data_IF_924302698099
#
_entry.id   IF_924302698099
#
_cell.length_a   1.000
_cell.length_b   1.000
_cell.length_c   1.000
_cell.angle_alpha   90.00
_cell.angle_beta   90.00
_cell.angle_gamma   90.00
#
_symmetry.space_group_name_H-M   'P 1'
#
loop_
_entity.id
_entity.type
_entity.pdbx_description
1 polymer ?
#
# COMPACT_ATOMS: atom_id res chain seq x y z
N UNK A 1 -3.96 39.49 10.89
CA UNK A 1 -5.22 39.19 11.39
C UNK A 1 -5.99 37.67 11.50
N UNK A 2 -6.03 37.42 12.65
CA UNK A 2 -7.01 35.73 11.70
C UNK A 2 -8.29 36.03 12.09
N UNK A 3 -8.47 35.70 10.88
CA UNK A 3 -9.97 35.93 9.98
C UNK A 3 -10.50 35.15 11.12
N UNK A 4 -11.77 35.59 11.95
CA UNK A 4 -12.48 34.89 12.93
C UNK A 4 -13.12 33.60 11.76
N UNK A 5 -13.40 32.40 11.87
CA UNK A 5 -14.03 31.54 11.11
C UNK A 5 -14.96 31.35 11.39
N UNK A 6 -16.30 31.70 10.29
CA UNK A 6 -17.80 31.22 10.07
C UNK A 6 -17.62 30.11 10.41
N UNK A 7 -17.34 29.23 11.45
CA UNK A 7 -18.08 27.77 11.38
C UNK A 7 -19.04 27.40 10.72
N UNK A 8 -20.57 28.05 11.52
CA UNK A 8 -21.67 28.04 10.96
C UNK A 8 -22.25 27.71 9.54
N UNK A 9 -21.66 29.02 8.91
CA UNK A 9 -21.28 28.96 7.85
C UNK A 9 -20.90 27.85 6.53
N UNK A 10 -19.54 27.53 7.55
CA UNK A 10 -18.51 26.29 7.01
C UNK A 10 -19.17 24.93 6.98
N UNK A 11 -19.90 24.79 7.98
CA UNK A 11 -21.16 23.79 8.48
C UNK A 11 -21.87 23.83 6.88
N UNK A 12 -22.64 24.88 7.46
CA UNK A 12 -24.02 24.70 6.46
C UNK A 12 -23.34 24.65 4.56
N UNK A 13 -22.59 25.13 4.04
CA UNK A 13 -22.08 24.86 3.01
C UNK A 13 -21.54 23.32 2.83
N UNK A 14 -20.87 22.97 3.46
CA UNK A 14 -20.23 21.32 3.17
C UNK A 14 -21.48 20.57 3.51
N UNK A 15 -22.08 20.67 4.52
CA UNK A 15 -23.84 19.75 4.42
C UNK A 15 -24.82 19.79 3.34
N UNK A 16 -24.50 21.05 2.61
CA UNK A 16 -25.26 21.00 1.13
C UNK A 16 -24.91 19.99 -0.02
N UNK A 17 -23.09 19.93 0.06
CA UNK A 17 -22.75 19.08 -0.78
C UNK A 17 -23.21 17.74 -0.91
N UNK A 18 -23.07 17.19 0.49
CA UNK A 18 -23.42 15.68 0.55
C UNK A 18 -23.65 15.58 2.01
N UNK A 19 -23.80 15.84 2.90
CA UNK A 19 -24.67 16.02 4.14
C UNK A 19 -23.55 15.70 5.13
N UNK A 20 -23.30 14.75 5.74
CA UNK A 20 -22.21 14.00 6.42
C UNK A 20 -21.20 13.66 6.35
N UNK A 21 -20.69 13.23 5.05
CA UNK A 21 -20.09 12.51 3.99
C UNK A 21 -19.07 13.33 4.50
N UNK A 22 -18.91 14.36 3.67
CA UNK A 22 -17.94 15.22 4.00
C UNK A 22 -16.84 15.39 4.65
N UNK A 23 -17.41 15.28 5.95
CA UNK A 23 -16.83 15.35 6.85
C UNK A 23 -15.96 13.76 7.95
N UNK A 24 -16.87 13.31 7.38
CA UNK A 24 -16.59 11.52 7.84
C UNK A 24 -15.06 11.71 6.61
N UNK A 25 -15.57 11.29 5.62
CA UNK A 25 -14.62 11.45 4.43
C UNK A 25 -12.88 12.34 5.25
N UNK A 26 -13.31 13.53 5.24
CA UNK A 26 -12.63 14.22 5.46
C UNK A 26 -11.52 14.02 6.71
N UNK A 27 -12.13 13.66 7.68
CA UNK A 27 -11.96 12.46 8.90
C UNK A 27 -10.80 10.99 8.74
N UNK A 28 -11.58 10.40 7.47
CA UNK A 28 -10.63 9.01 7.28
C UNK A 28 -9.17 9.44 6.54
N UNK A 29 -9.87 11.03 5.45
CA UNK A 29 -8.70 11.10 5.02
C UNK A 29 -7.24 11.46 5.19
N UNK A 30 -7.61 12.11 6.72
CA UNK A 30 -6.55 12.75 7.78
C UNK A 30 -5.95 12.23 8.44
N UNK A 31 -6.74 11.02 9.03
CA UNK A 31 -6.42 10.71 10.18
C UNK A 31 -6.28 9.27 9.76
N UNK A 32 -5.27 7.89 11.00
CA UNK A 32 -5.13 7.20 11.25
C UNK A 32 -6.10 7.18 12.60
N UNK A 33 -6.24 6.09 13.24
CA UNK A 33 -6.54 6.17 14.68
C UNK A 33 -5.53 6.34 15.85
N UNK A 34 -4.07 5.88 15.48
CA UNK A 34 -2.77 6.40 16.13
C UNK A 34 -2.94 8.31 16.22
N UNK A 35 -3.36 8.46 14.74
CA UNK A 35 -2.71 10.24 15.11
C UNK A 35 -4.15 11.01 15.35
N UNK A 36 -5.58 10.35 14.81
CA UNK A 36 -6.95 10.65 15.96
C UNK A 36 -6.16 10.60 17.38
N UNK A 37 -5.99 9.49 17.84
CA UNK A 37 -6.18 9.66 19.05
C UNK A 37 -4.90 10.33 19.88
N UNK A 38 -3.47 10.86 19.16
CA UNK A 38 -3.15 11.66 19.56
C UNK A 38 -3.83 13.12 19.41
N UNK A 39 -4.30 13.60 18.47
CA UNK A 39 -4.81 14.74 18.26
C UNK A 39 -6.24 15.31 18.92
N UNK A 40 -7.05 14.27 19.63
CA UNK A 40 -8.35 14.24 19.89
C UNK A 40 -8.17 13.64 21.19
N UNK A 41 -7.42 13.16 21.77
CA UNK A 41 -7.09 13.11 23.23
C UNK A 41 -7.56 13.77 24.46
N UNK A 42 -7.30 14.94 23.87
CA UNK A 42 -7.71 15.94 25.23
C UNK A 42 -9.05 16.82 24.64
N UNK A 43 -9.78 16.54 23.51
CA UNK A 43 -11.27 17.15 23.68
C UNK A 43 -12.02 15.82 23.66
N UNK A 44 -11.84 14.45 23.83
CA UNK A 44 -12.64 13.18 24.27
C UNK A 44 -12.45 12.24 25.74
N UNK A 45 -13.62 12.21 25.85
CA UNK A 45 -13.63 11.39 27.50
C UNK A 45 -13.23 9.73 27.41
N UNK A 46 -13.46 9.30 26.16
CA UNK A 46 -13.11 7.78 26.24
C UNK A 46 -11.85 7.79 25.49
N UNK A 47 -10.88 6.22 25.80
CA UNK A 47 -10.20 6.20 24.64
C UNK A 47 -10.37 5.67 23.34
N UNK A 48 -9.66 6.27 22.46
CA UNK A 48 -9.85 5.46 21.03
C UNK A 48 -9.08 4.78 20.98
N UNK A 49 -9.85 3.68 20.46
CA UNK A 49 -8.72 2.30 19.82
C UNK A 49 -9.31 1.93 18.74
N UNK A 50 -8.67 0.94 17.94
CA UNK A 50 -8.72 0.42 16.41
C UNK A 50 -10.22 0.49 16.15
N UNK A 51 -11.31 -0.59 16.97
CA UNK A 51 -12.36 -1.26 17.36
C UNK A 51 -13.27 -0.03 16.91
N UNK A 52 -13.08 1.48 18.08
CA UNK A 52 -14.34 2.06 18.31
C UNK A 52 -13.96 3.48 17.76
N UNK A 53 -12.87 3.72 16.36
CA UNK A 53 -12.37 4.70 16.14
C UNK A 53 -13.51 5.29 15.10
N UNK A 54 -14.14 4.91 14.02
CA UNK A 54 -14.88 4.99 13.27
C UNK A 54 -16.24 5.63 14.05
N UNK A 55 -16.77 4.42 14.97
CA UNK A 55 -18.19 5.51 16.09
C UNK A 55 -17.85 6.83 16.46
N UNK A 56 -16.43 6.91 17.01
CA UNK A 56 -15.88 8.25 17.40
C UNK A 56 -16.13 9.16 16.52
N UNK A 57 -15.84 9.12 15.56
CA UNK A 57 -15.88 10.21 14.42
C UNK A 57 -17.25 10.52 13.89
N UNK A 58 -18.12 9.22 13.66
CA UNK A 58 -19.30 9.40 13.88
C UNK A 58 -19.65 10.13 14.48
N UNK A 59 -19.63 10.38 15.98
CA UNK A 59 -20.06 10.57 17.37
C UNK A 59 -19.59 12.03 17.08
N UNK A 60 -18.43 12.79 16.62
CA UNK A 60 -17.84 14.00 16.36
C UNK A 60 -18.47 14.46 15.50
N UNK A 61 -18.87 13.94 14.15
CA UNK A 61 -19.23 14.51 13.07
C UNK A 61 -20.99 14.75 13.42
N UNK A 62 -21.55 13.90 14.00
CA UNK A 62 -22.53 14.45 14.43
C UNK A 62 -22.78 16.13 15.70
N UNK A 63 -21.95 15.84 16.52
CA UNK A 63 -21.85 17.25 17.22
C UNK A 63 -21.50 18.30 16.28
N UNK A 64 -20.76 18.34 15.11
CA UNK A 64 -20.61 19.08 14.54
C UNK A 64 -21.52 19.54 13.63
N UNK A 65 -22.30 18.82 13.01
CA UNK A 65 -23.76 18.83 12.24
C UNK A 65 -24.37 19.54 13.21
N UNK A 66 -24.88 19.11 14.27
CA UNK A 66 -25.95 20.01 15.20
C UNK A 66 -25.15 20.71 15.87
N UNK A 67 -24.19 21.18 15.53
CA UNK A 67 -23.39 22.33 16.19
C UNK A 67 -23.18 22.42 17.71
N UNK A 68 -23.44 21.10 18.81
CA UNK A 68 -23.48 20.76 20.32
C UNK A 68 -22.39 20.85 20.62
N UNK A 69 -22.31 21.16 22.01
CA UNK A 69 -21.21 20.76 23.15
C UNK A 69 -19.88 21.41 22.39
N UNK A 70 -18.69 20.85 22.28
CA UNK A 70 -17.38 21.69 21.99
C UNK A 70 -17.05 21.49 20.39
N UNK A 71 -18.09 21.93 19.32
CA UNK A 71 -18.24 21.45 18.22
C UNK A 71 -17.24 22.24 17.26
N UNK A 72 -17.08 23.26 17.86
CA UNK A 72 -16.38 24.46 17.57
C UNK A 72 -15.05 24.04 17.32
N UNK A 73 -14.21 23.47 18.72
CA UNK A 73 -12.91 22.95 18.88
C UNK A 73 -12.52 21.62 17.90
N UNK A 74 -13.72 20.95 18.13
CA UNK A 74 -13.37 19.40 17.39
C UNK A 74 -13.52 19.92 15.31
N UNK A 75 -14.14 20.75 15.26
CA UNK A 75 -13.97 21.23 13.60
C UNK A 75 -12.42 22.13 13.67
N UNK A 76 -12.32 23.07 14.31
CA UNK A 76 -11.04 23.82 14.33
C UNK A 76 -9.99 22.64 14.26
N UNK A 77 -9.58 21.13 15.10
CA UNK A 77 -8.83 20.25 14.45
C UNK A 77 -8.39 20.06 13.64
N UNK A 78 -9.73 19.28 13.00
CA UNK A 78 -10.29 18.81 11.71
C UNK A 78 -9.18 19.86 10.96
N UNK A 79 -9.92 21.13 10.61
CA UNK A 79 -9.65 22.09 10.03
C UNK A 79 -7.78 22.93 10.24
N UNK A 80 -7.60 22.73 10.72
CA UNK A 80 -6.14 23.09 11.50
C UNK A 80 -5.02 21.84 10.68
N UNK A 81 -5.16 20.78 10.99
CA UNK A 81 -4.42 19.61 10.61
C UNK A 81 -4.75 19.41 9.34
N UNK A 82 -6.14 19.56 8.37
CA UNK A 82 -6.33 19.60 6.66
C UNK A 82 -5.74 20.95 6.12
N UNK A 83 -5.75 22.29 6.80
CA UNK A 83 -4.95 23.28 6.10
C UNK A 83 -3.72 23.02 6.32
N UNK A 84 -3.23 22.58 7.24
CA UNK A 84 -1.65 22.42 7.26
C UNK A 84 -0.85 21.73 6.43
N UNK A 85 -1.58 20.58 6.22
CA UNK A 85 -1.41 19.21 5.24
C UNK A 85 -1.43 19.73 3.67
N UNK A 86 -2.20 20.70 3.33
CA UNK A 86 -3.18 20.72 1.68
C UNK A 86 -1.73 22.26 1.56
N UNK A 87 -1.28 22.91 2.70
CA UNK A 87 0.11 24.16 2.53
C UNK A 87 1.01 23.56 2.29
N UNK A 88 1.41 22.31 3.29
CA UNK A 88 2.63 21.92 3.13
C UNK A 88 2.76 21.42 2.03
N UNK A 89 2.32 20.31 1.42
CA UNK A 89 1.85 19.68 0.34
C UNK A 89 1.71 20.63 -1.00
N UNK A 90 1.49 21.88 -1.06
CA UNK A 90 1.54 23.24 -1.81
C UNK A 90 0.40 22.71 -3.09
N UNK A 91 -1.01 21.84 -2.55
CA UNK A 91 -1.60 21.69 -3.30
C UNK A 91 -3.18 22.88 -3.48
N UNK A 92 -2.75 23.67 -1.91
CA UNK A 92 -3.27 25.44 -2.44
C UNK A 92 -2.52 26.53 -3.45
N UNK A 93 -1.72 25.85 -4.18
CA UNK A 93 -1.00 26.92 -5.52
C UNK A 93 -1.67 26.10 -6.53
N UNK A 94 -2.22 24.62 -6.60
CA UNK A 94 -2.27 23.93 -7.90
C UNK A 94 -4.09 25.02 -8.56
N UNK A 95 -4.02 24.69 -9.79
CA UNK A 95 -5.18 25.09 -10.42
C UNK A 95 -5.70 23.67 -10.76
N UNK A 96 -7.48 24.24 -11.15
CA UNK A 96 -7.81 22.78 -10.82
C UNK A 96 -7.50 21.26 -12.09
N UNK A 97 -6.89 21.71 -13.37
CA UNK A 97 -6.78 21.02 -14.27
C UNK A 97 -5.35 19.89 -13.20
N UNK A 98 -4.43 20.52 -12.65
CA UNK A 98 -3.39 20.21 -11.79
C UNK A 98 -4.11 18.96 -10.78
N UNK A 99 -4.72 20.47 -10.02
CA UNK A 99 -5.31 19.39 -9.17
C UNK A 99 -6.48 17.77 -9.91
N UNK A 100 -6.63 17.82 -10.62
CA UNK A 100 -7.78 17.00 -11.49
C UNK A 100 -6.86 15.73 -11.45
N UNK A 101 -5.74 15.93 -12.02
CA UNK A 101 -4.67 14.98 -12.24
C UNK A 101 -4.35 14.45 -10.93
N UNK A 102 -4.41 14.68 -10.01
CA UNK A 102 -3.84 14.12 -7.95
C UNK A 102 -4.94 13.57 -8.40
N UNK A 103 -6.47 14.16 -8.33
CA UNK A 103 -7.35 13.34 -7.53
C UNK A 103 -7.90 12.38 -8.35
N UNK A 104 -7.30 11.86 -9.36
CA UNK A 104 -7.74 11.31 -10.19
C UNK A 104 -6.69 9.81 -10.26
N UNK A 105 -5.34 9.76 -9.44
CA UNK A 105 -5.20 8.96 -8.62
C UNK A 105 -5.76 8.36 -7.55
N UNK A 106 -6.64 8.67 -6.64
CA UNK A 106 -7.16 8.26 -5.91
C UNK A 106 -6.80 8.16 -4.50
N UNK A 107 -5.82 8.29 -4.48
CA UNK A 107 -4.57 8.68 -2.89
C UNK A 107 -5.33 8.83 -1.78
N UNK A 108 -5.82 8.53 -0.89
CA UNK A 108 -6.05 9.19 0.22
C UNK A 108 -4.97 9.34 1.22
N UNK A 109 -4.01 9.94 1.92
CA UNK A 109 -3.13 10.72 2.73
C UNK A 109 -3.17 10.01 3.87
N UNK A 110 -4.10 9.59 4.38
CA UNK A 110 -4.36 8.73 6.09
C UNK A 110 -3.54 7.52 5.77
N UNK A 111 -3.67 6.89 5.10
CA UNK A 111 -2.64 5.30 3.69
C UNK A 111 -1.72 5.66 3.58
N UNK A 112 -1.76 6.47 2.40
CA UNK A 112 -0.72 6.57 1.29
C UNK A 112 0.26 7.53 1.87
N UNK A 113 0.05 8.70 3.18
CA UNK A 113 1.16 9.86 3.47
C UNK A 113 0.95 10.62 2.45
N UNK A 114 0.63 10.44 1.42
CA UNK A 114 0.48 11.17 0.12
C UNK A 114 -0.61 11.68 -0.24
N UNK A 115 -1.11 12.53 -1.34
CA UNK A 115 -2.16 12.63 -1.76
C UNK A 115 -3.26 13.61 -1.59
N UNK A 116 -4.73 13.82 -2.55
CA UNK A 116 -5.64 14.78 -1.90
C UNK A 116 -6.94 14.27 -2.12
N UNK A 117 -7.55 14.78 -1.75
CA UNK A 117 -9.22 13.95 -2.19
C UNK A 117 -9.71 15.71 -2.34
N UNK A 118 -11.23 15.51 -2.73
CA UNK A 118 -12.14 16.27 -3.05
C UNK A 118 -12.23 17.29 -1.50
N UNK A 119 -13.14 16.51 -0.92
CA UNK A 119 -13.63 16.80 0.55
C UNK A 119 -12.10 17.71 1.18
N UNK A 120 -11.15 17.52 1.29
CA UNK A 120 -10.11 17.76 2.06
C UNK A 120 -9.99 19.20 0.83
N UNK A 121 -9.83 19.47 -0.45
CA UNK A 121 -9.74 20.51 -0.86
C UNK A 121 -10.72 21.71 -0.72
N UNK A 122 -12.34 21.27 -0.43
CA UNK A 122 -13.70 21.94 -0.22
C UNK A 122 -13.55 22.40 1.18
N UNK A 123 -13.41 21.60 2.37
CA UNK A 123 -13.15 21.78 3.72
C UNK A 123 -11.48 23.00 3.82
N UNK A 124 -10.74 22.62 3.07
CA UNK A 124 -9.59 24.39 2.68
C UNK A 124 -10.34 25.35 2.55
N UNK A 125 -10.93 25.19 1.11
CA UNK A 125 -11.69 26.54 0.33
C UNK A 125 -12.58 27.28 1.40
N UNK A 126 -13.39 26.73 2.03
CA UNK A 126 -14.39 26.81 2.92
C UNK A 126 -13.58 27.76 4.34
N UNK A 127 -13.18 27.08 4.75
CA UNK A 127 -12.15 27.18 5.98
C UNK A 127 -11.64 28.56 5.78
N UNK A 128 -11.25 29.65 4.56
CA UNK A 128 -10.53 29.97 4.12
C UNK A 128 -11.82 31.33 3.75
N UNK A 129 -12.84 30.94 4.23
CA UNK A 129 -14.27 31.45 3.66
C UNK A 129 -14.49 32.06 2.10
N UNK A 130 -13.71 31.27 1.25
CA UNK A 130 -13.52 31.25 -0.10
C UNK A 130 -15.19 30.14 -0.43
N UNK A 131 -16.14 30.82 -0.54
CA UNK A 131 -17.84 30.22 -1.00
C UNK A 131 -17.90 30.12 -2.22
N UNK A 132 -17.52 30.99 -3.33
CA UNK A 132 -17.85 31.62 -4.64
C UNK A 132 -16.85 31.46 -5.31
N UNK A 133 -16.08 30.63 -6.16
CA UNK A 133 -14.76 30.38 -6.53
C UNK A 133 -15.16 29.29 -7.80
N UNK A 134 -14.98 29.52 -8.79
CA UNK A 134 -14.44 28.45 -10.16
C UNK A 134 -14.31 27.47 -9.52
N UNK A 135 -13.57 27.53 -9.49
CA UNK A 135 -12.41 26.25 -8.39
C UNK A 135 -13.37 25.18 -7.55
N UNK A 136 -13.73 25.44 -6.82
CA UNK A 136 -15.02 25.48 -6.06
C UNK A 136 -16.11 24.36 -6.38
N UNK A 137 -16.75 25.11 -7.63
CA UNK A 137 -17.76 23.88 -8.41
C UNK A 137 -17.36 23.47 -9.01
N UNK A 138 -16.46 23.53 -9.61
CA UNK A 138 -15.46 22.19 -10.03
C UNK A 138 -15.37 21.14 -9.66
N UNK A 139 -14.72 21.34 -8.08
CA UNK A 139 -14.61 20.14 -7.75
C UNK A 139 -15.92 19.39 -6.65
N UNK A 140 -16.96 20.53 -6.64
CA UNK A 140 -18.28 19.76 -6.03
C UNK A 140 -18.90 19.00 -7.50
N UNK A 141 -18.39 19.53 -8.45
CA UNK A 141 -19.00 18.42 -9.87
C UNK A 141 -18.23 17.27 -10.06
N UNK A 142 -16.84 17.51 -9.79
CA UNK A 142 -15.80 16.23 -9.59
C UNK A 142 -16.73 15.03 -8.57
N UNK A 143 -16.47 16.06 -7.32
CA UNK A 143 -16.80 15.13 -6.24
C UNK A 143 -18.32 14.49 -6.20
N UNK A 144 -19.74 15.26 -7.25
CA UNK A 144 -20.37 14.37 -7.17
C UNK A 144 -20.70 13.44 -8.29
N UNK A 145 -20.00 13.41 -9.47
CA UNK A 145 -19.58 12.64 -10.74
C UNK A 145 -18.88 11.61 -9.93
N UNK A 146 -17.57 11.23 -9.06
CA UNK A 146 -17.16 9.91 -8.03
C UNK A 146 -18.03 9.63 -7.26
N UNK A 147 -19.06 9.92 -6.43
CA UNK A 147 -19.96 9.87 -5.81
C UNK A 147 -21.32 8.47 -6.50
N UNK A 148 -21.59 9.43 -8.04
CA UNK A 148 -22.91 9.05 -8.62
C UNK A 148 -21.84 7.42 -9.21
N UNK A 149 -20.75 7.06 -9.55
CA UNK A 149 -20.06 6.24 -9.64
C UNK A 149 -20.07 5.30 -8.79
N UNK A 150 -19.89 5.35 -7.28
CA UNK A 150 -19.88 4.46 -6.33
C UNK A 150 -21.38 4.56 -5.63
N UNK A 151 -22.58 5.29 -6.30
CA UNK A 151 -23.75 4.85 -6.08
C UNK A 151 -24.08 3.68 -7.18
N UNK A 152 -23.97 3.83 -8.24
CA UNK A 152 -24.23 2.74 -9.62
C UNK A 152 -23.43 1.61 -9.36
N UNK A 153 -22.20 1.42 -8.72
CA UNK A 153 -22.01 -0.13 -8.22
C UNK A 153 -22.51 -0.37 -7.39
N UNK A 154 -23.10 0.66 -6.12
CA UNK A 154 -23.64 0.28 -4.93
C UNK A 154 -25.12 -0.76 -5.30
N UNK A 155 -25.62 -0.09 -6.33
CA UNK A 155 -26.78 -0.37 -6.68
C UNK A 155 -26.72 -2.03 -7.69
N UNK A 156 -25.92 -2.07 -8.03
CA UNK A 156 -25.56 -3.64 -8.85
C UNK A 156 -25.34 -4.43 -8.15
N UNK A 157 -24.28 -4.07 -6.65
CA UNK A 157 -23.52 -5.04 -5.82
C UNK A 157 -25.48 -5.26 -5.12
N UNK A 158 -26.17 -4.43 -4.61
CA UNK A 158 -27.66 -4.60 -3.76
C UNK A 158 -28.26 -5.28 -4.81
N UNK A 159 -28.33 -5.32 -6.25
CA UNK A 159 -29.19 -6.51 -6.71
C UNK A 159 -28.78 -7.67 -6.84
N UNK A 160 -27.46 -8.28 -7.09
CA UNK A 160 -27.02 -9.72 -6.81
C UNK A 160 -26.78 -9.86 -5.52
N UNK A 161 -26.42 -8.80 -4.20
CA UNK A 161 -26.13 -9.47 -3.32
C UNK A 161 -28.30 -9.17 -2.33
N UNK A 162 -29.22 -9.35 -2.61
CA UNK A 162 -30.77 -9.42 -2.09
C UNK A 162 -31.10 -10.59 -1.73
N UNK A 163 -30.36 -11.56 -2.53
CA UNK A 163 -30.93 -12.71 -2.39
C UNK A 163 -30.48 -13.56 -0.95
N UNK A 164 -29.45 -12.25 -0.13
CA UNK A 164 -28.75 -13.49 0.93
C UNK A 164 -30.08 -12.88 2.01
N UNK A 165 -30.34 -11.46 2.15
CA UNK A 165 -31.03 -11.18 3.43
C UNK A 165 -32.47 -11.25 3.51
N UNK A 166 -33.27 -12.65 2.21
CA UNK A 166 -34.35 -13.34 2.92
C UNK A 166 -34.40 -13.90 3.90
N UNK A 167 -33.36 -14.72 4.43
CA UNK A 167 -33.41 -15.75 5.37
C UNK A 167 -33.59 -15.03 6.44
N UNK A 168 -32.95 -13.64 6.67
CA UNK A 168 -33.16 -13.03 8.17
C UNK A 168 -34.45 -12.54 8.53
N UNK A 169 -35.18 -11.97 7.87
CA UNK A 169 -36.90 -12.25 8.04
C UNK A 169 -37.68 -13.72 8.35
N UNK A 170 -37.11 -14.88 8.54
CA UNK A 170 -37.11 -15.53 8.79
C UNK A 170 -37.32 -16.04 10.31
N UNK A 171 -35.84 -16.03 10.15
CA UNK A 171 -35.51 -15.93 11.78
C UNK A 171 -36.31 -15.05 12.65
N UNK A 172 -36.33 -13.86 12.70
CA UNK A 172 -37.32 -13.34 13.38
C UNK A 172 -38.86 -13.39 13.61
N UNK A 173 -39.23 -14.19 12.42
CA UNK A 173 -40.74 -14.86 12.33
C UNK A 173 -40.80 -15.86 13.64
N UNK A 174 -39.85 -16.87 13.55
CA UNK A 174 -39.58 -17.97 14.04
C UNK A 174 -39.15 -17.64 15.84
N UNK A 175 -38.36 -15.98 15.81
CA UNK A 175 -38.17 -16.35 17.05
C UNK A 175 -39.32 -15.67 18.12
N UNK A 176 -40.60 -14.92 17.06
CA UNK A 176 -41.85 -14.23 17.61
C UNK A 176 -42.94 -15.76 17.71
N UNK A 177 -42.43 -16.64 16.65
CA UNK A 177 -43.30 -18.19 17.39
C UNK A 177 -42.56 -18.50 18.33
N UNK A 178 -41.92 -19.09 18.57
CA UNK A 178 -41.12 -19.48 19.59
C UNK A 178 -41.33 -18.36 20.97
N UNK A 179 -41.74 -17.19 21.22
CA UNK A 179 -42.72 -16.91 22.82
C UNK A 179 -43.88 -16.83 22.36
N UNK A 180 -44.31 -16.91 21.19
CA UNK A 180 -45.95 -17.81 21.28
C UNK A 180 -46.10 -19.06 21.62
N UNK A 181 -45.25 -20.04 21.42
CA UNK A 181 -44.65 -21.35 21.85
C UNK A 181 -44.49 -21.39 23.71
N UNK A 182 -43.76 -20.82 23.88
CA UNK A 182 -43.20 -20.76 24.93
C UNK A 182 -44.26 -19.95 26.15
N UNK A 183 -44.94 -19.19 26.00
CA UNK A 183 -46.37 -18.59 26.30
C UNK A 183 -47.52 -19.41 26.84
N UNK A 184 -47.55 -20.95 26.00
CA UNK A 184 -48.95 -21.95 25.43
C UNK A 184 -49.58 -20.70 24.26
N UNK A 185 -49.36 -20.03 23.79
CA UNK A 185 -50.25 -19.14 22.85
C UNK A 185 -50.71 -19.73 21.43
N UNK A 186 -50.12 -21.04 21.58
CA UNK A 186 -50.20 -21.52 19.85
C UNK A 186 -51.50 -22.21 19.53
N UNK A 187 -52.13 -22.11 18.29
CA UNK A 187 -53.29 -22.63 17.72
C UNK A 187 -53.36 -23.74 16.87
N UNK A 188 -53.73 -24.73 17.00
CA UNK A 188 -54.11 -25.58 15.74
C UNK A 188 -52.70 -26.38 15.76
N UNK A 189 -52.27 -27.18 16.29
CA UNK A 189 -51.06 -27.80 16.93
C UNK A 189 -51.70 -29.83 16.87
N UNK A 190 -53.32 -30.19 16.71
CA UNK A 190 -53.37 -31.49 17.19
C UNK A 190 -52.95 -31.97 17.97
N UNK A 191 -53.23 -33.49 18.28
CA UNK A 191 -52.99 -34.45 19.29
C UNK A 191 -51.37 -34.55 19.20
N UNK A 192 -50.97 -34.11 20.61
CA UNK A 192 -48.92 -34.16 20.53
C UNK A 192 -48.91 -35.44 21.23
N UNK A 193 -48.03 -36.26 20.48
CA UNK A 193 -47.42 -37.46 21.35
C UNK A 193 -46.41 -36.34 22.15
N UNK A 194 -46.59 -36.25 23.22
CA UNK A 194 -45.54 -35.93 24.24
C UNK A 194 -44.37 -36.90 24.56
N UNK A 195 -44.87 -38.34 24.72
CA UNK A 195 -44.14 -38.70 25.36
C UNK A 195 -42.79 -39.37 23.97
N UNK A 196 -42.98 -39.12 22.89
CA UNK A 196 -42.36 -39.24 21.53
C UNK A 196 -41.14 -38.27 21.83
N UNK A 197 -42.27 -36.91 21.69
CA UNK A 197 -41.14 -35.83 22.42
C UNK A 197 -40.14 -35.77 23.28
N UNK A 198 -40.52 -36.58 24.31
CA UNK A 198 -39.92 -36.90 25.58
C UNK A 198 -38.41 -37.51 25.16
N UNK A 199 -38.85 -38.90 24.08
CA UNK A 199 -38.13 -40.21 23.87
C UNK A 199 -37.28 -39.37 22.88
N UNK A 200 -37.43 -38.51 21.87
CA UNK A 200 -36.46 -37.72 20.90
C UNK A 200 -35.27 -36.76 21.73
N UNK A 201 -35.78 -36.12 23.05
CA UNK A 201 -34.99 -35.39 23.85
C UNK A 201 -34.11 -35.82 25.19
N UNK A 202 -34.62 -37.29 24.79
CA UNK A 202 -33.74 -37.80 26.40
C UNK A 202 -34.36 -37.37 27.42
N UNK A 203 -35.72 -37.68 27.43
CA UNK A 203 -36.21 -36.53 28.66
C UNK A 203 -37.42 -37.17 29.14
N UNK A 204 -38.10 -37.22 30.45
CA UNK A 204 -39.62 -37.26 30.64
C UNK A 204 -40.48 -36.30 30.84
N UNK A 205 -41.72 -36.41 30.50
CA UNK A 205 -42.66 -35.70 30.55
C UNK A 205 -43.73 -36.00 31.80
N UNK A 206 -43.73 -34.92 32.47
CA UNK A 206 -44.19 -34.07 33.46
C UNK A 206 -45.92 -33.46 33.12
N UNK A 207 -46.66 -34.75 33.13
CA UNK A 207 -48.02 -33.91 33.09
C UNK A 207 -48.55 -32.84 34.05
N UNK A 208 -48.16 -33.02 35.28
CA UNK A 208 -48.89 -32.11 36.62
C UNK A 208 -47.91 -30.86 35.87
N UNK A 209 -46.87 -31.11 36.06
CA UNK A 209 -46.19 -29.33 35.49
C UNK A 209 -46.17 -28.98 34.18
N UNK A 210 -46.36 -29.61 33.00
CA UNK A 210 -47.05 -29.61 31.59
C UNK A 210 -45.28 -29.01 31.38
N UNK A 211 -44.20 -30.34 31.27
CA UNK A 211 -42.92 -29.79 30.93
C UNK A 211 -42.28 -30.85 30.82
N UNK A 212 -41.07 -30.72 30.43
CA UNK A 212 -40.02 -31.52 30.03
C UNK A 212 -38.71 -31.19 31.20
N UNK A 213 -38.64 -31.69 32.81
CA UNK A 213 -37.24 -31.74 33.39
C UNK A 213 -37.00 -30.32 33.14
N UNK A 214 -38.28 -29.54 33.33
CA UNK A 214 -38.89 -28.24 34.03
C UNK A 214 -38.68 -27.11 32.85
N UNK A 215 -38.61 -27.57 31.79
CA UNK A 215 -38.36 -27.01 30.40
C UNK A 215 -39.94 -26.59 30.39
N UNK A 216 -40.68 -25.61 29.86
CA UNK A 216 -42.72 -25.74 29.34
C UNK A 216 -42.46 -25.95 28.13
N UNK A 217 -42.95 -27.53 28.05
CA UNK A 217 -43.63 -28.00 26.85
C UNK A 217 -43.67 -27.20 25.76
N UNK A 218 -44.49 -26.18 25.80
CA UNK A 218 -44.66 -25.24 24.29
C UNK A 218 -43.24 -24.85 23.75
N UNK A 219 -41.99 -25.01 24.36
CA UNK A 219 -40.52 -24.82 24.27
C UNK A 219 -39.94 -25.86 23.36
N UNK A 220 -40.38 -27.36 24.03
CA UNK A 220 -39.93 -28.66 23.77
C UNK A 220 -40.66 -28.60 22.15
N UNK A 221 -42.19 -28.48 22.40
CA UNK A 221 -43.12 -28.79 21.07
C UNK A 221 -42.20 -28.05 19.88
N UNK A 222 -42.02 -26.69 19.64
CA UNK A 222 -41.03 -25.69 19.33
C UNK A 222 -40.31 -26.34 18.45
N UNK A 223 -39.17 -26.66 19.66
CA UNK A 223 -38.01 -27.28 19.17
C UNK A 223 -38.09 -28.78 18.41
N UNK A 224 -39.02 -29.67 19.37
CA UNK A 224 -38.85 -31.19 18.21
C UNK A 224 -39.78 -30.85 16.92
N UNK A 225 -40.49 -29.52 16.38
CA UNK A 225 -40.94 -28.99 14.94
C UNK A 225 -40.09 -28.21 14.07
N UNK A 226 -39.00 -27.58 14.56
CA UNK A 226 -38.19 -26.58 13.98
C UNK A 226 -37.18 -26.75 14.54
N UNK A 227 -36.40 -27.84 15.39
CA UNK A 227 -34.90 -27.89 14.86
C UNK A 227 -34.20 -27.98 14.11
N UNK A 228 -34.78 -28.34 12.87
CA UNK A 228 -34.16 -28.73 11.39
C UNK A 228 -33.89 -26.97 10.89
N UNK A 229 -34.47 -26.15 11.16
CA UNK A 229 -34.94 -24.90 10.22
C UNK A 229 -33.56 -24.48 11.45
N UNK A 230 -33.52 -24.28 12.38
CA UNK A 230 -31.71 -23.91 13.27
C UNK A 230 -30.70 -24.41 12.84
N UNK A 231 -30.72 -25.63 12.53
CA UNK A 231 -29.38 -27.03 12.06
C UNK A 231 -29.05 -26.37 10.54
N UNK A 232 -30.00 -25.68 9.51
CA UNK A 232 -30.12 -25.45 8.13
C UNK A 232 -29.40 -24.20 8.19
N UNK A 233 -29.73 -23.11 8.56
CA UNK A 233 -29.78 -21.86 9.37
C UNK A 233 -27.89 -21.73 9.83
N UNK A 234 -27.53 -22.69 10.62
CA UNK A 234 -26.39 -22.62 11.31
C UNK A 234 -25.37 -22.98 10.06
N UNK A 235 -25.78 -23.94 9.66
CA UNK A 235 -24.90 -24.52 8.14
C UNK A 235 -24.74 -23.39 7.10
N UNK A 236 -25.48 -23.11 6.97
CA UNK A 236 -25.19 -21.96 5.92
C UNK A 236 -24.56 -20.68 6.49
N UNK A 237 -25.02 -20.29 7.83
CA UNK A 237 -24.20 -18.75 8.30
C UNK A 237 -22.82 -19.23 8.38
N UNK A 238 -22.45 -20.78 9.10
CA UNK A 238 -20.87 -21.33 9.23
C UNK A 238 -20.49 -21.01 7.82
N UNK A 239 -21.08 -21.98 6.78
CA UNK A 239 -20.57 -21.71 5.79
C UNK A 239 -20.01 -20.06 4.78
N UNK A 240 -20.97 -19.26 5.70
CA UNK A 240 -21.11 -17.63 5.02
C UNK A 240 -19.72 -16.84 6.02
N UNK A 241 -19.68 -17.38 6.83
CA UNK A 241 -18.68 -16.89 8.01
C UNK A 241 -17.25 -17.03 6.98
N UNK A 242 -17.19 -18.74 7.13
CA UNK A 242 -16.06 -19.37 6.38
C UNK A 242 -15.52 -18.48 4.95
N UNK A 243 -16.71 -17.92 4.09
CA UNK A 243 -16.81 -17.44 2.72
C UNK A 243 -15.73 -15.86 3.33
N UNK A 244 -16.20 -15.43 4.02
CA UNK A 244 -16.38 -13.55 5.02
C UNK A 244 -14.75 -13.98 5.03
N UNK A 245 -14.32 -14.84 5.74
CA UNK A 245 -12.93 -15.03 6.74
C UNK A 245 -12.29 -15.17 5.76
N UNK A 246 -12.13 -15.87 4.66
CA UNK A 246 -11.24 -16.16 3.42
C UNK A 246 -11.18 -15.02 2.67
N UNK A 247 -12.25 -14.31 2.22
CA UNK A 247 -12.23 -12.98 1.51
C UNK A 247 -11.33 -12.19 2.43
N UNK A 248 -11.60 -11.58 3.78
CA UNK A 248 -11.02 -10.95 4.60
C UNK A 248 -9.24 -11.17 4.27
N UNK A 249 -8.63 -12.36 4.59
CA UNK A 249 -7.69 -12.92 4.35
C UNK A 249 -7.09 -11.86 2.91
N UNK A 250 -7.87 -12.58 2.09
CA UNK A 250 -7.25 -12.11 0.91
C UNK A 250 -7.25 -10.30 0.81
N UNK A 251 -8.26 -9.82 0.99
CA UNK A 251 -8.22 -8.06 1.09
C UNK A 251 -7.06 -7.68 1.85
N UNK A 252 -7.14 -8.05 3.38
CA UNK A 252 -5.71 -7.96 3.71
C UNK A 252 -4.35 -8.21 3.24
N UNK A 253 -4.26 -8.90 2.46
CA UNK A 253 -2.74 -9.31 1.58
C UNK A 253 -3.14 -8.44 0.45
N UNK A 254 -4.09 -7.91 -0.07
CA UNK A 254 -4.37 -7.41 -0.97
C UNK A 254 -3.88 -5.61 -0.76
N UNK A 255 -4.32 -4.82 0.43
CA UNK A 255 -3.92 -3.77 0.90
C UNK A 255 -2.48 -3.77 1.54
N UNK A 256 -1.86 -4.76 2.10
CA UNK A 256 -0.77 -5.30 2.28
C UNK A 256 0.40 -4.59 1.03
N UNK A 257 0.03 -5.19 0.44
CA UNK A 257 0.79 -5.14 -1.22
C UNK A 257 0.66 -3.74 -1.67
N UNK A 258 -1.21 -2.87 -1.29
CA UNK A 258 -0.90 -2.05 -2.42
C UNK A 258 -0.40 -0.77 -1.36
N UNK A 259 -0.13 -0.99 0.39
CA UNK A 259 0.46 -0.32 1.48
C UNK A 259 2.04 -0.14 0.70
N UNK A 260 2.64 -1.79 0.42
CA UNK A 260 4.19 -1.22 -0.27
C UNK A 260 4.64 -1.01 -1.54
N UNK A 261 3.48 -0.72 -2.58
CA UNK A 261 3.44 0.09 -3.76
C UNK A 261 3.54 1.31 -3.60
N UNK A 262 2.70 1.20 -2.71
CA UNK A 262 2.70 3.16 -2.24
C UNK A 262 3.68 4.11 -1.46
N UNK A 263 3.93 3.24 -0.54
CA UNK A 263 5.81 3.24 0.03
C UNK A 263 6.67 3.48 -1.02
N UNK A 264 6.99 2.47 -2.09
CA UNK A 264 7.91 2.46 -2.77
C UNK A 264 7.24 3.32 -3.98
N UNK A 265 6.22 4.24 -4.59
CA UNK A 265 5.77 5.23 -5.19
C UNK A 265 6.44 6.39 -5.04
N UNK A 266 6.28 6.69 -3.42
CA UNK A 266 6.64 8.07 -2.70
C UNK A 266 7.92 8.08 -2.73
N UNK A 267 8.59 7.39 -2.44
CA UNK A 267 10.81 7.07 -2.42
C UNK A 267 10.66 7.73 -3.80
N UNK A 268 10.35 7.09 -5.15
CA UNK A 268 10.41 7.19 -6.60
C UNK A 268 10.17 8.53 -6.53
N UNK A 269 9.27 9.19 -6.30
CA UNK A 269 8.44 10.63 -6.51
C UNK A 269 9.11 11.52 -5.88
N UNK A 270 10.13 10.96 -4.52
CA UNK A 270 10.66 11.91 -3.97
C UNK A 270 12.60 12.27 -4.75
N UNK A 271 12.85 10.91 -4.85
CA UNK A 271 13.83 10.63 -5.32
C UNK A 271 14.00 11.66 -7.27
N UNK A 272 12.81 11.28 -7.42
CA UNK A 272 12.36 12.06 -9.20
C UNK A 272 12.53 13.73 -8.83
N UNK A 273 12.08 14.69 -7.56
CA UNK A 273 12.08 15.57 -7.70
C UNK A 273 13.61 16.34 -7.39
N UNK A 274 14.23 15.31 -6.79
CA UNK A 274 15.88 15.56 -6.20
C UNK A 274 16.96 14.99 -7.77
N UNK A 275 16.02 14.49 -8.30
CA UNK A 275 16.87 14.92 -9.38
C UNK A 275 16.54 15.64 -10.71
N UNK A 276 15.30 16.21 -10.28
CA UNK A 276 14.76 17.28 -11.37
C UNK A 276 15.60 18.68 -10.73
N UNK A 277 15.82 18.64 -9.77
CA UNK A 277 16.37 19.58 -8.97
C UNK A 277 17.90 19.76 -9.69
N UNK A 278 18.44 19.00 -9.32
CA UNK A 278 19.94 18.32 -10.03
C UNK A 278 20.39 18.93 -11.34
N UNK A 279 19.22 18.23 -12.11
CA UNK A 279 19.46 18.27 -13.59
C UNK A 279 19.63 20.09 -13.97
N UNK A 280 18.34 20.94 -13.37
CA UNK A 280 18.29 22.34 -13.45
C UNK A 280 19.28 23.23 -13.16
N UNK A 281 19.59 22.92 -12.37
CA UNK A 281 21.14 23.31 -11.80
C UNK A 281 22.37 22.87 -12.58
N UNK A 282 22.67 21.99 -12.99
CA UNK A 282 23.50 21.60 -14.00
C UNK A 282 23.32 22.05 -15.26
N UNK A 283 22.16 22.32 -15.61
CA UNK A 283 21.12 23.17 -17.03
C UNK A 283 21.66 24.42 -16.90
N UNK A 284 21.72 25.32 -15.55
CA UNK A 284 22.25 26.61 -15.23
C UNK A 284 23.65 26.63 -15.88
N UNK A 285 24.45 25.42 -15.02
CA UNK A 285 25.72 26.07 -15.03
C UNK A 285 26.40 25.89 -16.40
N UNK A 286 25.74 25.20 -17.22
CA UNK A 286 26.42 25.06 -18.68
C UNK A 286 25.94 25.96 -19.33
N UNK A 287 25.13 26.66 -19.73
CA UNK A 287 24.51 27.89 -19.75
C UNK A 287 25.71 29.23 -19.55
N UNK A 288 26.34 29.32 -18.20
CA UNK A 288 26.82 30.11 -17.63
C UNK A 288 28.10 29.90 -18.71
N UNK A 289 28.87 28.78 -18.40
CA UNK A 289 29.71 28.29 -19.09
C UNK A 289 29.31 28.67 -20.56
N UNK A 290 28.51 28.20 -21.41
CA UNK A 290 28.13 28.77 -22.68
C UNK A 290 28.31 30.64 -22.90
N UNK A 291 28.04 30.77 -22.28
CA UNK A 291 28.39 32.43 -22.08
C UNK A 291 29.84 32.88 -21.94
N UNK A 292 30.14 32.47 -20.54
CA UNK A 292 31.95 32.59 -20.58
C UNK A 292 32.24 32.23 -21.93
N UNK A 293 32.23 30.94 -22.60
CA UNK A 293 33.06 30.51 -23.61
C UNK A 293 32.76 31.29 -24.65
N UNK A 294 31.74 32.09 -24.87
CA UNK A 294 31.21 32.92 -26.27
C UNK A 294 31.79 34.42 -25.80
N UNK A 295 31.99 34.60 -24.47
CA UNK A 295 32.26 35.60 -24.54
C UNK A 295 34.20 35.93 -24.37
N UNK A 296 35.10 34.47 -23.86
CA UNK A 296 35.99 34.22 -24.28
C UNK A 296 36.22 33.87 -25.58
N UNK A 297 35.87 33.59 -26.43
CA UNK A 297 35.42 33.54 -28.48
C UNK A 297 35.59 34.65 -28.62
N UNK A 298 34.94 35.83 -28.27
CA UNK A 298 35.25 37.25 -28.73
C UNK A 298 36.43 38.12 -27.92
N UNK A 299 36.99 37.50 -27.35
CA UNK A 299 38.22 38.21 -26.20
C UNK A 299 39.94 38.16 -26.38
N UNK A 300 39.83 37.23 -27.85
CA UNK A 300 40.72 36.92 -28.32
C UNK A 300 41.52 37.02 -29.35
N UNK A 301 42.24 37.71 -30.32
CA UNK A 301 43.64 37.49 -30.55
C UNK A 301 44.51 37.28 -29.75
N UNK A 302 45.64 35.97 -30.33
CA UNK A 302 46.54 35.94 -29.97
C UNK A 302 47.59 34.88 -28.17
N UNK A 303 46.58 34.67 -27.50
CA UNK A 303 46.51 33.87 -26.53
C UNK A 303 46.03 32.37 -26.21
N UNK A 304 45.28 32.49 -26.95
CA UNK A 304 43.79 31.28 -26.62
C UNK A 304 44.20 29.89 -26.82
N UNK A 305 45.20 29.58 -27.61
CA UNK A 305 45.23 27.77 -28.65
C UNK A 305 45.54 26.65 -27.45
N UNK A 306 46.46 26.90 -26.18
CA UNK A 306 46.47 25.93 -25.11
C UNK A 306 45.08 25.86 -24.62
N UNK A 307 44.19 26.85 -23.84
CA UNK A 307 43.00 26.79 -23.13
C UNK A 307 41.77 26.43 -24.00
N UNK A 308 42.15 26.71 -25.33
CA UNK A 308 40.51 26.09 -26.10
C UNK A 308 41.17 24.77 -26.47
N UNK A 309 42.20 24.13 -26.52
CA UNK A 309 42.21 22.83 -26.71
C UNK A 309 41.54 21.65 -25.48
N UNK A 310 42.17 22.05 -24.24
CA UNK A 310 41.75 21.47 -22.65
C UNK A 310 39.72 21.72 -22.70
N UNK A 311 39.71 22.93 -23.25
CA UNK A 311 38.25 23.08 -23.08
C UNK A 311 37.21 22.43 -24.10
N UNK A 312 37.96 22.46 -25.37
CA UNK A 312 37.03 21.17 -26.47
C UNK A 312 37.25 19.67 -26.38
N UNK A 313 38.38 19.41 -25.14
CA UNK A 313 38.58 17.79 -25.15
C UNK A 313 37.53 17.89 -23.98
N UNK A 314 37.22 18.75 -23.25
CA UNK A 314 36.57 18.58 -21.65
C UNK A 314 34.89 18.45 -22.57
N UNK A 315 34.43 19.40 -23.51
CA UNK A 315 33.62 19.34 -23.84
C UNK A 315 33.23 18.40 -24.80
N UNK A 316 34.24 17.56 -25.63
CA UNK A 316 33.72 15.80 -26.15
C UNK A 316 33.26 14.71 -24.78
N UNK A 317 33.77 15.50 -23.90
CA UNK A 317 33.81 14.42 -22.80
C UNK A 317 32.63 14.65 -22.29
N UNK A 318 31.84 15.92 -22.04
CA UNK A 318 30.50 15.85 -21.63
C UNK A 318 29.49 15.63 -22.72
N UNK A 319 29.75 15.96 -24.16
CA UNK A 319 28.95 15.14 -25.21
C UNK A 319 28.68 13.94 -25.27
N UNK A 320 30.12 13.25 -25.12
CA UNK A 320 29.64 11.92 -24.76
C UNK A 320 28.64 11.54 -24.14
N UNK A 321 28.89 12.24 -22.36
CA UNK A 321 28.30 11.86 -21.43
C UNK A 321 26.53 11.82 -21.13
N UNK A 322 26.30 13.13 -22.03
CA UNK A 322 25.05 13.53 -22.47
C UNK A 322 24.83 12.36 -23.16
N UNK A 323 25.23 11.90 -24.34
CA UNK A 323 24.93 11.19 -25.32
C UNK A 323 24.61 9.60 -24.35
N UNK A 324 24.92 9.42 -24.22
CA UNK A 324 25.08 7.88 -23.09
C UNK A 324 23.89 8.24 -22.24
N UNK A 325 23.84 9.13 -21.65
CA UNK A 325 22.59 9.26 -20.44
C UNK A 325 20.98 9.25 -20.90
N UNK A 326 21.51 10.38 -22.29
CA UNK A 326 20.19 10.32 -23.36
C UNK A 326 19.31 9.00 -23.53
N UNK A 327 20.51 8.21 -24.24
CA UNK A 327 20.22 6.30 -24.09
C UNK A 327 19.52 5.47 -23.31
N UNK A 328 20.36 5.79 -22.43
CA UNK A 328 19.29 5.42 -20.99
C UNK A 328 18.36 6.05 -20.16
N UNK A 329 17.97 7.14 -20.83
CA UNK A 329 16.72 7.46 -20.82
C UNK A 329 15.50 6.95 -21.37
N UNK A 330 16.25 6.57 -22.69
CA UNK A 330 15.59 5.63 -23.74
C UNK A 330 15.08 4.45 -23.28
N UNK A 331 15.84 3.93 -22.82
CA UNK A 331 16.04 2.21 -22.40
C UNK A 331 15.09 2.31 -21.44
N UNK A 332 15.25 3.27 -20.45
CA UNK A 332 14.60 3.43 -19.19
C UNK A 332 12.90 3.54 -20.10
N UNK A 333 12.88 4.23 -20.73
CA UNK A 333 11.22 4.79 -21.52
C UNK A 333 10.84 3.48 -21.99
N UNK A 334 11.46 2.71 -22.80
CA UNK A 334 11.30 1.34 -23.32
C UNK A 334 10.95 0.53 -22.15
N UNK A 335 11.61 0.22 -21.05
CA UNK A 335 11.16 -0.61 -19.94
C UNK A 335 10.10 -0.18 -19.15
N UNK A 336 9.62 1.15 -18.97
CA UNK A 336 8.44 1.41 -18.73
C UNK A 336 7.11 1.51 -19.55
N UNK A 337 7.12 1.39 -21.10
CA UNK A 337 6.39 1.09 -22.06
C UNK A 337 6.11 -0.74 -22.00
N UNK A 338 7.02 -1.32 -21.90
CA UNK A 338 6.87 -2.83 -21.96
C UNK A 338 6.50 -3.39 -20.32
N UNK A 339 6.69 -2.75 -19.36
CA UNK A 339 6.07 -2.63 -17.85
C UNK A 339 4.61 -2.87 -17.83
N UNK A 340 4.32 -1.68 -18.94
CA UNK A 340 2.76 -1.19 -19.05
C UNK A 340 2.45 -2.24 -19.73
N UNK A 341 2.79 -3.44 -21.20
CA UNK A 341 2.31 -3.95 -21.55
C UNK A 341 2.56 -5.14 -20.85
N UNK A 342 3.35 -6.04 -20.21
CA UNK A 342 3.45 -7.24 -19.91
C UNK A 342 2.05 -7.57 -18.46
N UNK A 343 1.55 -6.20 -18.07
CA UNK A 343 0.11 -6.36 -17.19
C UNK A 343 -0.61 -7.05 -17.76
N UNK A 344 -0.75 -7.45 -19.29
CA UNK A 344 -2.08 -7.84 -19.79
C UNK A 344 -2.08 -9.43 -20.05
N UNK A 345 -0.71 -10.11 -20.05
CA UNK A 345 -0.07 -11.49 -20.38
C UNK A 345 0.67 -12.15 -19.60
N UNK A 346 0.28 -13.22 -18.62
CA UNK A 346 1.20 -14.19 -19.06
C UNK A 346 0.64 -15.34 -17.65
N UNK A 347 0.14 -16.51 -18.42
CA UNK A 347 -0.26 -17.73 -17.35
C UNK A 347 0.91 -18.79 -17.81
N UNK A 348 1.49 -19.61 -16.79
CA UNK A 348 2.01 -20.89 -17.33
C UNK A 348 2.91 -21.28 -16.31
N UNK A 349 2.83 -22.65 -16.42
CA UNK A 349 2.70 -24.50 -14.82
C UNK A 349 3.84 -24.78 -14.52
N UNK A 350 3.95 -25.43 -13.35
CA UNK A 350 5.51 -25.93 -13.31
C UNK A 350 5.87 -27.35 -13.48
N UNK A 351 7.15 -28.00 -13.54
CA UNK A 351 7.50 -29.10 -13.83
C UNK A 351 8.79 -29.09 -12.67
N UNK A 352 8.83 -30.83 -12.15
CA UNK A 352 9.53 -31.50 -10.98
C UNK A 352 10.71 -32.00 -11.37
N UNK A 353 11.89 -32.05 -10.65
CA UNK A 353 12.52 -33.31 -9.92
C UNK A 353 13.76 -34.28 -10.83
N UNK A 354 15.02 -34.53 -10.53
CA UNK A 354 15.77 -35.23 -9.44
C UNK A 354 16.83 -35.10 -9.22
N UNK A 355 17.77 -35.55 -7.79
CA UNK A 355 18.85 -35.92 -6.94
C UNK A 355 19.44 -36.88 -7.57
N UNK A 356 21.13 -36.61 -7.61
CA UNK A 356 21.72 -37.44 -6.68
C UNK A 356 23.09 -37.38 -6.67
N UNK A 357 24.44 -36.75 -5.66
CA UNK A 357 25.06 -37.86 -5.12
C UNK A 357 26.67 -36.84 -5.14
N UNK A 358 27.00 -36.65 -3.38
CA UNK A 358 28.23 -36.24 -3.83
C UNK A 358 28.48 -34.95 -3.90
N UNK A 359 28.27 -33.87 -3.02
CA UNK A 359 28.31 -32.49 -3.17
C UNK A 359 29.26 -31.85 -2.26
N UNK A 360 30.53 -32.20 -2.85
CA UNK A 360 30.96 -30.65 -2.93
C UNK A 360 30.59 -29.59 -3.57
N UNK A 361 29.73 -28.51 -3.07
CA UNK A 361 28.78 -28.09 -2.67
C UNK A 361 28.60 -27.59 -4.79
N UNK A 362 27.09 -27.63 -4.81
CA UNK A 362 26.66 -27.13 -6.32
C UNK A 362 27.46 -25.55 -6.67
N UNK A 363 28.32 -25.30 -6.73
CA UNK A 363 28.11 -23.68 -7.01
C UNK A 363 29.21 -24.40 -8.17
N UNK A 364 28.01 -24.07 -9.80
CA UNK A 364 28.64 -24.09 -10.76
C UNK A 364 29.47 -22.93 -11.43
N UNK A 365 29.31 -21.37 -10.83
CA UNK A 365 29.78 -20.70 -11.12
C UNK A 365 31.00 -19.84 -9.52
N UNK A 366 31.42 -19.63 -9.85
CA UNK A 366 32.30 -18.58 -8.71
C UNK A 366 33.32 -17.59 -9.25
N UNK A 367 32.85 -16.76 -8.81
CA UNK A 367 33.52 -15.81 -9.01
C UNK A 367 34.47 -14.69 -7.58
N UNK A 368 35.43 -14.81 -8.66
CA UNK A 368 36.52 -14.20 -7.52
C UNK A 368 36.93 -12.53 -8.16
N UNK A 369 37.01 -12.03 -6.67
CA UNK A 369 36.84 -10.26 -7.17
C UNK A 369 38.00 -9.59 -6.60
N UNK A 370 38.85 -9.27 -7.15
CA UNK A 370 40.12 -8.48 -6.88
C UNK A 370 41.03 -9.34 -6.90
N UNK A 371 42.25 -8.98 -5.89
CA UNK A 371 43.95 -9.02 -5.83
C UNK A 371 44.67 -9.88 -7.17
N UNK A 372 45.72 -10.11 -7.17
CA UNK A 372 46.83 -10.50 -8.32
C UNK A 372 47.29 -11.52 -8.38
N UNK A 373 46.44 -12.56 -9.39
CA UNK A 373 46.82 -13.82 -9.05
C UNK A 373 47.30 -13.86 -11.18
N UNK A 374 48.38 -15.03 -10.15
CA UNK A 374 49.15 -15.53 -11.33
C UNK A 374 48.63 -16.33 -12.07
N UNK A 375 48.67 -17.01 -13.35
CA UNK A 375 48.44 -17.94 -13.94
C UNK A 375 48.01 -19.22 -12.88
N UNK A 376 49.50 -19.55 -12.37
CA UNK A 376 49.89 -21.07 -12.05
C UNK A 376 48.77 -21.22 -10.84
N UNK A 377 48.65 -20.39 -10.08
CA UNK A 377 47.45 -20.35 -8.58
C UNK A 377 45.75 -20.27 -9.29
N UNK A 378 45.76 -19.61 -10.29
CA UNK A 378 44.32 -20.18 -11.40
C UNK A 378 43.80 -21.21 -11.75
N UNK A 379 45.45 -22.08 -12.47
CA UNK A 379 45.34 -23.33 -12.73
C UNK A 379 45.25 -24.30 -12.11
N UNK A 380 45.52 -23.92 -10.53
CA UNK A 380 45.64 -24.90 -9.87
C UNK A 380 44.47 -24.60 -9.37
N UNK A 381 43.57 -23.70 -9.08
CA UNK A 381 41.81 -23.68 -8.41
C UNK A 381 41.52 -24.19 -8.97
N UNK A 382 41.47 -23.89 -10.63
CA UNK A 382 40.56 -25.22 -11.39
C UNK A 382 40.70 -26.36 -11.55
N UNK A 383 42.19 -26.72 -11.13
CA UNK A 383 41.87 -28.08 -11.03
C UNK A 383 41.76 -28.84 -9.45
N UNK A 384 41.13 -27.90 -9.00
CA UNK A 384 41.24 -28.61 -7.35
C UNK A 384 39.63 -28.60 -7.43
N UNK A 385 38.84 -27.51 -8.40
CA UNK A 385 37.14 -27.49 -8.08
C UNK A 385 36.91 -27.82 -9.60
N UNK A 386 37.12 -28.73 -9.86
CA UNK A 386 37.00 -29.31 -11.73
C UNK A 386 35.51 -29.01 -12.00
N UNK A 387 35.02 -29.19 -11.25
CA UNK A 387 32.98 -28.89 -11.29
C UNK A 387 32.67 -27.70 -11.73
N UNK A 388 33.17 -27.12 -10.98
CA UNK A 388 33.00 -25.54 -10.64
C UNK A 388 33.75 -24.37 -11.56
N UNK A 389 33.07 -23.83 -12.74
CA UNK A 389 33.58 -22.31 -13.43
C UNK A 389 33.76 -21.30 -12.63
N UNK A 390 35.25 -20.90 -12.49
CA UNK A 390 35.43 -20.02 -11.88
C UNK A 390 36.52 -18.52 -12.94
N UNK A 391 35.68 -17.40 -12.33
CA UNK A 391 35.44 -16.30 -13.13
C UNK A 391 36.52 -15.54 -12.65
N UNK A 392 37.71 -15.11 -12.75
CA UNK A 392 38.40 -13.95 -12.06
C UNK A 392 37.79 -12.39 -12.39
N UNK A 393 37.96 -11.49 -11.75
CA UNK A 393 37.07 -10.13 -12.15
C UNK A 393 38.07 -9.12 -11.50
N UNK A 394 39.05 -8.49 -12.41
CA UNK A 394 39.68 -7.35 -11.75
C UNK A 394 38.34 -6.35 -10.70
N UNK A 395 39.11 -5.80 -9.63
CA UNK A 395 38.09 -4.57 -8.57
C UNK A 395 37.77 -3.82 -9.37
N UNK A 396 38.48 -3.08 -10.48
CA UNK A 396 38.07 -2.09 -10.86
C UNK A 396 37.17 -2.54 -12.34
N UNK A 397 36.76 -3.60 -12.36
CA UNK A 397 35.70 -4.58 -13.80
C UNK A 397 34.56 -4.79 -12.67
N UNK A 398 34.69 -4.72 -11.62
CA UNK A 398 33.33 -5.76 -10.65
C UNK A 398 31.90 -4.87 -10.95
N UNK A 399 32.45 -3.54 -11.00
CA UNK A 399 30.77 -3.08 -11.21
C UNK A 399 30.18 -3.31 -12.62
N UNK A 400 31.22 -3.16 -13.73
CA UNK A 400 30.55 -3.28 -15.21
C UNK A 400 29.97 -4.73 -15.66
N UNK A 401 30.71 -6.17 -14.53
CA UNK A 401 30.64 -7.13 -14.83
C UNK A 401 29.10 -7.42 -14.00
N UNK A 402 28.49 -6.97 -13.05
CA UNK A 402 27.77 -7.07 -11.86
C UNK A 402 26.95 -7.81 -11.91
N UNK A 403 26.44 -8.21 -13.51
CA UNK A 403 25.36 -9.36 -13.98
C UNK A 403 26.13 -10.67 -13.54
N UNK A 404 27.35 -10.75 -13.71
CA UNK A 404 28.11 -12.23 -13.63
C UNK A 404 28.68 -12.03 -11.96
N UNK A 405 28.34 -11.45 -11.15
CA UNK A 405 28.57 -11.50 -9.81
C UNK A 405 27.30 -11.82 -8.73
N UNK A 406 26.16 -11.27 -9.68
CA UNK A 406 24.88 -11.20 -9.21
C UNK A 406 24.18 -13.13 -9.73
N UNK A 407 24.49 -13.06 -11.03
CA UNK A 407 24.36 -14.87 -10.89
C UNK A 407 25.25 -15.75 -10.64
N UNK A 408 26.26 -15.19 -9.84
CA UNK A 408 27.24 -16.50 -9.63
C UNK A 408 26.61 -16.93 -7.80
N UNK A 409 26.78 -18.57 -8.14
CA UNK A 409 26.35 -19.19 -6.77
C UNK A 409 27.74 -18.52 -5.54
N UNK A 410 28.81 -18.23 -5.19
CA UNK A 410 29.54 -17.92 -4.46
C UNK A 410 30.80 -16.67 -5.33
N UNK A 411 30.59 -15.53 -4.79
CA UNK A 411 31.92 -14.48 -4.73
C UNK A 411 32.70 -14.64 -3.54
N UNK A 412 33.83 -14.75 -3.95
CA UNK A 412 34.84 -14.52 -3.15
C UNK A 412 35.29 -12.95 -3.15
N UNK A 413 36.21 -12.05 -2.47
CA UNK A 413 36.81 -10.80 -2.04
C UNK A 413 38.06 -11.33 -1.67
N UNK A 414 39.00 -10.18 -2.58
CA UNK A 414 40.28 -11.06 -2.17
C UNK A 414 40.54 -9.46 -1.62
N UNK A 415 40.87 -9.09 -0.68
CA UNK A 415 40.97 -7.80 0.10
C UNK A 415 42.14 -7.19 -0.19
N UNK A 416 43.06 -7.47 -0.46
CA UNK A 416 44.71 -7.42 -1.13
C UNK A 416 44.63 -5.95 -1.85
N UNK A 417 44.10 -5.31 -2.80
CA UNK A 417 43.99 -4.26 -3.41
C UNK A 417 42.48 -3.61 -3.53
N UNK A 418 42.35 -2.77 -3.07
CA UNK A 418 40.77 -2.21 -3.05
C UNK A 418 39.69 -2.87 -3.41
N UNK A 419 39.48 -3.48 -3.63
CA UNK A 419 38.00 -4.26 -3.31
C UNK A 419 36.47 -4.05 -2.72
N UNK A 420 37.89 -2.58 -1.60
CA UNK A 420 36.76 -3.24 -0.15
C UNK A 420 35.45 -2.14 -0.73
N UNK A 421 35.95 -1.08 -1.92
CA UNK A 421 35.01 0.09 -2.41
C UNK A 421 33.74 -0.75 -2.92
N UNK A 422 34.08 -1.66 -3.47
CA UNK A 422 32.71 -2.40 -4.42
C UNK A 422 31.97 -3.74 -3.50
N UNK A 423 32.67 -3.44 -2.48
CA UNK A 423 31.45 -4.60 -1.16
C UNK A 423 30.74 -4.71 -0.89
N UNK A 424 30.49 -3.29 -0.33
CA UNK A 424 29.08 -2.55 0.46
C UNK A 424 27.71 -2.80 -0.97
N UNK A 425 28.56 -2.65 -2.19
CA UNK A 425 27.43 -2.37 -3.08
C UNK A 425 26.89 -3.78 -3.80
N UNK A 426 28.11 -5.01 -3.31
CA UNK A 426 27.71 -6.55 -3.83
C UNK A 426 26.61 -7.13 -2.46
N UNK A 427 27.10 -6.85 -1.40
CA UNK A 427 26.52 -7.76 -0.05
C UNK A 427 25.30 -7.12 -0.32
N UNK A 428 24.32 -6.51 -0.71
CA UNK A 428 22.94 -6.11 -0.80
C UNK A 428 22.66 -6.77 -1.79
N UNK A 429 23.04 -7.58 -2.71
CA UNK A 429 22.33 -8.69 -3.57
C UNK A 429 22.37 -10.22 -2.62
N UNK A 430 21.47 -10.98 -2.69
CA UNK A 430 21.80 -12.11 -1.79
C UNK A 430 22.45 -13.18 -2.24
N UNK A 431 23.83 -13.09 -2.21
CA UNK A 431 24.99 -13.70 -2.90
C UNK A 431 25.67 -14.55 -1.95
N UNK A 432 26.24 -15.72 -1.70
CA UNK A 432 26.96 -16.24 -0.76
C UNK A 432 28.40 -15.73 -0.83
N UNK A 433 28.68 -14.93 0.07
CA UNK A 433 30.06 -13.92 -0.22
C UNK A 433 31.56 -14.51 1.51
N UNK A 434 32.55 -14.88 0.20
CA UNK A 434 33.45 -14.72 1.39
C UNK A 434 34.84 -13.81 1.18
N UNK A 435 35.90 -13.79 2.02
CA UNK A 435 36.68 -13.69 1.97
C UNK A 435 38.05 -13.44 2.54
N UNK A 436 39.21 -13.21 1.23
CA UNK A 436 40.56 -14.25 1.29
C UNK A 436 41.35 -12.60 1.47
N UNK A 437 42.24 -12.98 2.17
CA UNK A 437 43.83 -11.95 2.66
C UNK A 437 44.59 -11.83 1.73
N UNK A 438 44.84 -12.86 0.75
CA UNK A 438 45.92 -13.16 -0.13
C UNK A 438 45.67 -13.78 -0.94
N UNK A 439 46.36 -13.75 -2.66
CA UNK A 439 45.94 -14.07 -3.93
C UNK A 439 46.12 -15.30 -4.12
N UNK A 440 46.03 -16.57 -2.98
CA UNK A 440 46.35 -17.79 -3.18
C UNK A 440 45.54 -18.99 -3.24
N UNK A 441 45.47 -20.13 -3.80
CA UNK A 441 44.76 -21.24 -4.34
C UNK A 441 44.69 -21.84 -2.81
N UNK A 442 45.28 -21.94 -2.20
CA UNK A 442 45.21 -22.41 -0.44
C UNK A 442 43.94 -21.80 0.31
N UNK A 443 43.82 -20.73 0.55
CA UNK A 443 43.42 -19.59 0.90
C UNK A 443 42.24 -19.82 0.40
N UNK A 444 41.76 -19.85 -1.11
CA UNK A 444 40.55 -19.96 -1.09
C UNK A 444 39.54 -21.27 -0.70
N UNK A 445 40.70 -22.43 -0.94
CA UNK A 445 40.24 -23.84 -0.57
C UNK A 445 40.31 -23.97 0.56
N UNK A 446 40.59 -23.22 1.58
CA UNK A 446 40.30 -23.54 2.79
C UNK A 446 38.81 -23.14 3.02
N UNK A 447 37.72 -22.15 1.95
CA UNK A 447 36.58 -21.91 2.35
C UNK A 447 35.67 -23.21 1.99
N UNK A 448 36.30 -24.65 1.75
CA UNK A 448 35.61 -25.71 1.73
C UNK A 448 36.41 -26.65 2.42
N UNK A 449 37.36 -26.41 3.25
CA UNK A 449 37.70 -27.04 4.53
C UNK A 449 36.62 -27.07 5.77
#
# INVERSE_FOLDING_TARGET
MLIKRDYKRIIDELYKIDGKMVFIDCFVDNYDYKSFSIDYKPLLAMQVTQDNFIEIIAEIVNKIINKSGNYKELLDKLISRNNTYIKTATYDKLNFEQLKEILDEHYMPSIHKYGVTPDMMLLYYFSKHIFNNEIINKLVDYYKTVYKKLLENEKQYQKTGSNFFKDSEKLSLEMLELNNFADERYVDVGEIDWNGIGTKFDCVYDNENKAFNGVKRGIMLFLSSKLYIFSELYAKNDTFYTILKQFWAKLNAFREKQELIVKQTAFLKEENANLKDKYQKAKKQLLEFEKVTSQIKNESDKTKDKQLTELTKENSYLKSRIETLESKIEELLQAQEINKTIAENIEIKESNIIEFTKELPEYQNIVILGGNWNSKEKETLQKALQTCYIEFIDAEKTLTKIDKVVNADIVIFDTSRNAHAYYYKIKQYPIKLFHINKSKSDEVLKIWD
#
